data_IF_942824900149
#
_entry.id   IF_942824900149
#
_cell.length_a   1.000
_cell.length_b   1.000
_cell.length_c   1.000
_cell.angle_alpha   90.00
_cell.angle_beta   90.00
_cell.angle_gamma   90.00
#
_symmetry.space_group_name_H-M   'P 1'
#
loop_
_entity.id
_entity.type
_entity.pdbx_description
1 polymer ?
#
# COMPACT_ATOMS: atom_id res chain seq x y z
N UNK A 1 5.04 -18.81 -18.23
CA UNK A 1 6.84 -19.36 -18.59
C UNK A 1 6.86 -20.61 -17.55
N UNK A 2 7.71 -21.75 -17.62
CA UNK A 2 7.67 -22.50 -16.75
C UNK A 2 9.28 -22.48 -16.46
N UNK A 3 9.91 -22.21 -15.21
CA UNK A 3 10.83 -22.04 -15.01
C UNK A 3 11.55 -23.27 -13.52
N UNK A 4 12.33 -23.75 -13.54
CA UNK A 4 13.25 -24.22 -11.86
C UNK A 4 14.47 -23.07 -11.14
N UNK A 5 14.05 -23.20 -10.38
CA UNK A 5 14.59 -22.22 -9.20
C UNK A 5 14.47 -23.49 -7.63
N UNK A 6 16.36 -22.84 -7.37
CA UNK A 6 16.28 -23.56 -6.39
C UNK A 6 15.84 -22.48 -5.11
N UNK A 7 14.92 -22.86 -4.15
CA UNK A 7 14.76 -22.52 -2.86
C UNK A 7 15.02 -22.86 -1.67
N UNK A 8 15.74 -22.68 -0.81
CA UNK A 8 15.55 -23.22 0.78
C UNK A 8 14.25 -23.71 1.40
N UNK A 9 14.18 -24.85 1.79
CA UNK A 9 12.90 -25.80 2.02
C UNK A 9 12.55 -24.84 3.22
N UNK A 10 12.81 -24.70 3.92
CA UNK A 10 12.80 -23.49 5.04
C UNK A 10 11.98 -21.98 4.73
N UNK A 11 12.74 -21.71 3.93
CA UNK A 11 11.91 -20.49 3.44
C UNK A 11 10.88 -20.62 2.64
N UNK A 12 10.66 -21.92 2.04
CA UNK A 12 9.02 -22.15 1.56
C UNK A 12 8.07 -22.93 2.48
N UNK A 13 8.50 -23.58 3.32
CA UNK A 13 7.52 -24.33 4.79
C UNK A 13 7.26 -22.49 5.40
N UNK A 14 8.67 -21.90 5.62
CA UNK A 14 7.43 -20.07 5.69
C UNK A 14 6.75 -19.47 5.17
N UNK A 15 6.52 -19.34 4.03
CA UNK A 15 5.99 -18.83 2.72
C UNK A 15 4.74 -19.74 2.82
N UNK A 16 4.80 -21.01 2.71
CA UNK A 16 3.47 -22.10 2.88
C UNK A 16 2.93 -21.68 4.19
N UNK A 17 3.57 -21.06 5.60
CA UNK A 17 3.01 -20.87 6.56
C UNK A 17 2.50 -19.37 6.48
N UNK A 18 2.92 -18.43 6.05
CA UNK A 18 2.18 -17.42 6.02
C UNK A 18 1.28 -17.03 4.32
N UNK A 19 1.26 -17.86 3.78
CA UNK A 19 0.20 -18.28 2.41
C UNK A 19 -0.95 -18.86 2.61
N UNK A 20 -1.98 -17.85 2.84
CA UNK A 20 -3.41 -18.62 2.90
C UNK A 20 -3.58 -19.86 1.74
N UNK A 21 -2.54 -19.87 0.82
CA UNK A 21 -2.51 -21.07 0.05
C UNK A 21 -2.12 -22.52 0.14
N UNK A 22 -2.52 -23.59 -0.85
CA UNK A 22 -2.48 -25.19 -0.72
C UNK A 22 -1.72 -25.52 -1.25
N UNK A 23 -0.75 -24.75 -2.70
CA UNK A 23 0.11 -24.86 -3.59
C UNK A 23 1.33 -24.51 -3.81
N UNK A 24 2.12 -24.48 -3.47
CA UNK A 24 3.71 -24.21 -3.51
C UNK A 24 3.76 -22.96 -4.77
N UNK A 25 3.39 -23.90 -6.07
CA UNK A 25 3.37 -22.25 -7.09
C UNK A 25 2.39 -21.57 -6.73
N UNK A 26 1.19 -21.39 -6.11
CA UNK A 26 0.22 -20.05 -5.73
C UNK A 26 0.91 -19.12 -4.66
N UNK A 27 1.59 -19.66 -3.88
CA UNK A 27 2.49 -19.07 -2.81
C UNK A 27 3.55 -18.63 -3.71
N UNK A 28 4.19 -18.89 -4.22
CA UNK A 28 5.05 -18.66 -5.04
C UNK A 28 5.18 -17.49 -5.70
N UNK A 29 3.70 -17.65 -6.40
CA UNK A 29 3.37 -16.26 -7.19
C UNK A 29 2.92 -14.92 -6.55
N UNK A 30 2.18 -15.20 -5.86
CA UNK A 30 1.40 -13.73 -4.95
C UNK A 30 2.64 -13.17 -3.97
N UNK A 31 3.86 -14.36 -3.07
CA UNK A 31 5.29 -13.42 -3.08
C UNK A 31 5.32 -12.58 -3.72
N UNK A 32 5.47 -12.93 -5.52
CA UNK A 32 6.61 -12.16 -6.01
C UNK A 32 6.12 -10.79 -6.50
N UNK A 33 3.84 -11.36 -6.59
CA UNK A 33 2.81 -9.90 -7.09
C UNK A 33 3.09 -9.28 -6.04
N UNK A 34 3.41 -9.73 -4.55
CA UNK A 34 3.47 -9.02 -3.33
C UNK A 34 4.66 -8.16 -3.47
N UNK A 35 5.81 -8.55 -3.54
CA UNK A 35 7.38 -8.41 -4.13
C UNK A 35 7.23 -6.88 -4.68
N UNK A 36 6.58 -7.19 -6.01
CA UNK A 36 6.90 -5.84 -6.71
C UNK A 36 5.70 -4.91 -6.60
N UNK A 37 4.90 -5.31 -6.11
CA UNK A 37 3.56 -4.04 -5.51
C UNK A 37 4.60 -3.29 -4.22
N UNK A 38 5.10 -4.03 -3.86
CA UNK A 38 5.62 -3.11 -2.72
C UNK A 38 6.99 -2.30 -3.19
N UNK A 39 7.55 -2.59 -4.25
CA UNK A 39 8.35 -2.13 -5.14
C UNK A 39 8.21 -0.76 -5.67
N UNK A 40 6.96 -1.13 -6.07
CA UNK A 40 6.35 0.14 -7.03
C UNK A 40 5.62 1.11 -5.45
N UNK A 41 5.10 1.05 -4.23
CA UNK A 41 4.96 1.20 -3.76
C UNK A 41 5.67 2.08 -3.03
N UNK A 42 6.82 1.42 -2.79
CA UNK A 42 8.21 2.04 -2.46
C UNK A 42 8.86 3.80 -3.36
N UNK A 43 9.08 3.18 -4.56
CA UNK A 43 9.10 3.67 -5.66
C UNK A 43 8.34 5.53 -5.62
N UNK A 44 6.97 4.88 -5.54
CA UNK A 44 5.88 6.12 -5.19
C UNK A 44 5.98 7.32 -4.18
N UNK A 45 6.51 6.27 -3.26
CA UNK A 45 6.87 6.80 -1.76
C UNK A 45 8.28 7.41 -1.44
N UNK A 46 9.27 7.22 -2.74
CA UNK A 46 10.89 8.27 -3.08
C UNK A 46 9.79 8.79 -3.88
N UNK A 47 8.88 9.49 -4.55
CA UNK A 47 8.54 10.40 -5.42
C UNK A 47 8.01 11.89 -4.75
N UNK A 48 7.63 11.83 -3.29
CA UNK A 48 7.24 12.66 -2.81
C UNK A 48 8.33 13.68 -2.21
N UNK A 49 8.63 14.16 -2.91
CA UNK A 49 9.91 15.64 -2.85
C UNK A 49 8.76 16.84 -3.50
N UNK A 50 7.46 16.08 -3.78
CA UNK A 50 6.49 17.34 -4.60
C UNK A 50 5.38 17.51 -4.76
N UNK A 51 4.70 16.89 -3.24
CA UNK A 51 3.20 17.10 -2.74
C UNK A 51 3.17 17.73 -1.73
N UNK A 52 3.17 19.46 -2.00
CA UNK A 52 3.00 20.32 -0.84
C UNK A 52 1.09 20.15 -0.20
N UNK A 53 1.42 19.32 0.82
CA UNK A 53 0.17 19.41 1.17
C UNK A 53 0.05 20.29 2.55
N UNK A 54 -0.74 21.88 1.85
CA UNK A 54 -1.10 22.77 2.18
C UNK A 54 -2.14 22.42 3.43
N UNK A 55 -1.79 22.39 4.77
CA UNK A 55 -2.62 22.64 6.07
C UNK A 55 -3.80 23.85 6.12
N UNK A 56 -4.94 23.47 5.22
CA UNK A 56 -6.22 24.52 5.16
C UNK A 56 -6.95 24.37 6.31
N UNK A 57 -7.04 23.83 7.34
CA UNK A 57 -7.58 22.96 8.70
C UNK A 57 -8.63 24.35 9.23
N UNK A 58 -7.36 25.76 9.49
CA UNK A 58 -7.98 27.25 9.92
C UNK A 58 -8.72 27.40 8.92
N UNK A 59 -8.55 27.52 7.60
CA UNK A 59 -9.79 27.87 6.46
C UNK A 59 -10.77 27.46 6.02
N UNK A 60 -10.74 25.85 6.33
CA UNK A 60 -11.81 24.81 6.58
C UNK A 60 -13.03 25.72 7.31
N UNK A 61 -12.35 25.32 8.73
CA UNK A 61 -12.76 25.67 10.32
C UNK A 61 -13.74 26.79 9.94
N UNK A 62 -13.18 27.79 9.29
CA UNK A 62 -13.65 29.69 9.19
C UNK A 62 -14.80 29.69 8.23
N UNK A 63 -14.92 28.93 7.43
CA UNK A 63 -15.86 28.77 5.91
C UNK A 63 -17.18 27.78 6.96
N UNK A 64 -16.95 27.20 7.36
CA UNK A 64 -17.99 26.48 8.21
C UNK A 64 -18.77 27.23 9.57
N UNK A 65 -18.46 28.41 10.21
CA UNK A 65 -18.81 28.96 11.11
C UNK A 65 -19.19 30.61 10.20
N UNK A 66 -18.51 30.29 8.77
CA UNK A 66 -19.49 31.80 8.24
C UNK A 66 -20.91 31.04 7.68
N UNK A 67 -21.27 29.76 6.99
CA UNK A 67 -22.51 28.94 6.85
C UNK A 67 -23.15 29.20 8.28
N UNK A 68 -22.52 28.77 9.33
CA UNK A 68 -23.38 28.80 10.54
C UNK A 68 -24.37 29.76 10.69
N UNK A 69 -23.34 31.06 10.29
CA UNK A 69 -24.35 32.19 11.07
C UNK A 69 -24.96 33.07 9.65
N UNK A 70 -24.60 32.24 8.05
CA UNK A 70 -25.68 33.05 7.32
C UNK A 70 -26.71 32.12 7.28
N UNK A 71 -26.98 30.89 7.73
CA UNK A 71 -28.21 30.18 8.05
C UNK A 71 -29.10 30.57 9.56
N UNK A 72 -28.68 31.68 9.72
CA UNK A 72 -29.23 31.58 11.26
C UNK A 72 -29.55 33.97 11.20
N UNK A 73 -29.56 33.91 10.44
CA UNK A 73 -30.15 34.71 10.09
C UNK A 73 -31.49 35.38 9.03
#
# INVERSE_FOLDING_TARGET
MRTTIEVPEELMDDLMSVSETRKKKEAVRTALEEFVRRRKLGKLLTLPGTIEISDVTTELEEMELGESNLAKS
#
